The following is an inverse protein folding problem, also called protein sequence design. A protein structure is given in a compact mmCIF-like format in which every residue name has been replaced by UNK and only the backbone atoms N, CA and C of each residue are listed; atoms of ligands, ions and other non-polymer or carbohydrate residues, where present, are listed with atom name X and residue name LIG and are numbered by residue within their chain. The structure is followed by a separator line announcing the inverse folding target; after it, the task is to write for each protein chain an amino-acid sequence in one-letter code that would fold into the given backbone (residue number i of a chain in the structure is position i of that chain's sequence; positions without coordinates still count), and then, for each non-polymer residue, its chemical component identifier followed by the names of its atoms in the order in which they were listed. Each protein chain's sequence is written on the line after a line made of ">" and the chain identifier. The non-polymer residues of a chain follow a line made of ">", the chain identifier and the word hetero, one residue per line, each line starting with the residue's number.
data_IF_968667366815
#
_entry.id   IF_968667366815
#
_cell.length_a   1.000
_cell.length_b   1.000
_cell.length_c   1.000
_cell.angle_alpha   90.00
_cell.angle_beta   90.00
_cell.angle_gamma   90.00
#
_symmetry.space_group_name_H-M   'P 1'
#
loop_
_entity.id
_entity.type
_entity.pdbx_description
1 polymer ?
#
# COMPACT_ATOMS: atom_id res chain seq x y z
N UNK A 1 10.35 18.97 11.56
CA UNK A 1 9.22 20.04 11.85
C UNK A 1 8.09 18.84 10.61
N UNK A 2 7.12 19.05 10.94
CA UNK A 2 6.02 17.64 10.05
C UNK A 2 5.74 18.45 8.61
N UNK A 3 5.37 17.22 8.03
CA UNK A 3 5.52 17.80 6.39
C UNK A 3 4.42 19.01 6.08
N UNK A 4 4.67 19.58 4.95
CA UNK A 4 3.26 20.78 4.48
C UNK A 4 3.27 19.82 3.00
N UNK A 5 1.93 20.39 2.63
CA UNK A 5 0.85 20.20 1.39
C UNK A 5 1.03 21.25 0.66
N UNK A 6 1.48 21.71 -0.50
CA UNK A 6 1.12 22.85 -1.28
C UNK A 6 -0.02 22.21 -2.49
N UNK A 7 -0.94 22.76 -2.29
CA UNK A 7 -2.06 22.20 -3.26
C UNK A 7 -2.13 23.83 -4.98
N UNK A 8 -1.94 22.67 -5.75
CA UNK A 8 -1.98 23.81 -6.62
C UNK A 8 -2.82 23.37 -8.06
N UNK A 9 -3.39 24.62 -8.40
CA UNK A 9 -4.36 24.36 -9.31
C UNK A 9 -3.45 24.93 -11.15
N UNK A 10 -3.43 24.73 -12.15
CA UNK A 10 -3.39 25.23 -13.23
C UNK A 10 -2.06 25.65 -13.24
N UNK A 11 -1.08 25.31 -12.33
CA UNK A 11 0.11 25.92 -12.27
C UNK A 11 -0.17 27.18 -11.28
N UNK A 12 -1.00 27.87 -10.59
CA UNK A 12 -1.49 28.48 -9.65
C UNK A 12 -1.56 27.58 -8.26
N UNK A 13 -0.47 28.24 -7.57
CA UNK A 13 -0.41 27.86 -6.04
C UNK A 13 -1.88 28.00 -4.97
N UNK A 14 -2.67 27.28 -4.84
CA UNK A 14 -3.81 27.93 -3.79
C UNK A 14 -4.02 28.17 -2.65
N UNK A 15 -2.84 27.13 -1.89
CA UNK A 15 -2.41 27.63 -0.56
C UNK A 15 -1.31 26.23 0.31
N UNK A 16 -1.16 26.58 1.24
CA UNK A 16 -0.46 25.85 1.72
C UNK A 16 -0.66 24.97 3.15
N UNK A 17 -0.39 23.50 3.24
CA UNK A 17 -1.49 23.19 4.40
C UNK A 17 -0.38 22.38 5.60
N UNK A 18 -0.52 22.72 6.57
CA UNK A 18 0.58 22.04 7.61
C UNK A 18 -0.07 20.45 8.11
N UNK A 19 0.73 19.41 7.74
CA UNK A 19 0.52 18.46 8.59
C UNK A 19 0.18 17.82 9.83
N UNK A 20 -0.02 19.21 10.63
CA UNK A 20 0.22 19.13 12.17
C UNK A 20 -1.33 18.02 12.57
N UNK A 21 -2.10 17.40 11.97
CA UNK A 21 -3.00 16.50 12.72
C UNK A 21 -2.60 15.57 12.27
N UNK A 22 -3.11 14.26 12.90
CA UNK A 22 -3.24 12.77 12.71
C UNK A 22 -3.43 12.46 11.39
N UNK A 23 -4.85 12.79 11.16
CA UNK A 23 -5.51 12.45 9.78
C UNK A 23 -6.43 13.87 9.43
N UNK A 24 -5.77 14.55 8.26
CA UNK A 24 -6.31 15.63 7.31
C UNK A 24 -7.18 14.54 6.55
N UNK A 25 -8.23 15.57 5.80
CA UNK A 25 -9.30 14.62 5.06
C UNK A 25 -9.27 15.78 3.82
N UNK A 26 -9.35 15.23 2.88
CA UNK A 26 -9.10 16.24 1.54
C UNK A 26 -10.48 15.84 0.47
N UNK A 27 -11.47 16.48 0.19
CA UNK A 27 -12.16 16.57 -0.90
C UNK A 27 -13.01 17.60 -1.61
N UNK A 28 -14.09 17.69 -1.85
CA UNK A 28 -15.16 18.66 -2.31
C UNK A 28 -15.57 19.58 -1.11
N UNK A 29 -16.03 18.74 -0.34
CA UNK A 29 -17.21 19.32 1.02
C UNK A 29 -16.11 20.27 1.52
N UNK A 30 -16.66 21.22 1.98
CA UNK A 30 -16.10 22.22 2.99
C UNK A 30 -15.92 21.48 4.14
N UNK A 31 -16.63 20.57 4.56
CA UNK A 31 -16.25 19.32 5.75
C UNK A 31 -14.70 18.90 5.78
N UNK A 32 -13.52 19.13 4.57
CA UNK A 32 -12.59 18.43 4.61
C UNK A 32 -11.42 19.60 5.26
N UNK A 33 -10.51 19.19 6.09
CA UNK A 33 -9.40 20.30 5.86
C UNK A 33 -9.08 20.50 4.96
N UNK A 34 -8.49 19.87 3.71
CA UNK A 34 -8.42 20.23 2.43
C UNK A 34 -9.42 20.21 1.25
N UNK A 35 -9.82 21.54 1.21
CA UNK A 35 -11.17 21.48 -0.25
C UNK A 35 -10.51 21.89 -1.32
N UNK A 36 -10.97 20.79 -2.27
CA UNK A 36 -10.73 20.90 -3.33
C UNK A 36 -11.85 21.03 -4.26
N UNK A 37 -12.34 22.48 -4.52
CA UNK A 37 -13.76 22.42 -5.38
C UNK A 37 -13.46 21.89 -6.68
N UNK A 38 -14.04 20.73 -7.04
CA UNK A 38 -13.60 20.52 -8.63
C UNK A 38 -15.03 19.15 -8.54
N UNK A 39 -15.75 19.10 -9.38
CA UNK A 39 -16.77 18.32 -10.14
C UNK A 39 -16.27 16.62 -9.85
N UNK A 40 -14.98 16.91 -10.71
CA UNK A 40 -14.37 15.22 -10.60
C UNK A 40 -13.74 14.95 -9.01
N UNK A 41 -13.73 15.54 -7.93
CA UNK A 41 -13.58 15.18 -6.67
C UNK A 41 -14.55 14.98 -5.81
N UNK A 42 -14.35 13.73 -5.36
CA UNK A 42 -15.26 13.36 -4.17
C UNK A 42 -15.81 13.68 -2.82
N UNK A 43 -16.96 14.16 -2.30
CA UNK A 43 -17.01 14.75 -1.10
C UNK A 43 -16.19 14.46 -0.37
N UNK A 44 -15.91 13.26 0.61
CA UNK A 44 -14.04 12.58 0.83
C UNK A 44 -13.76 11.97 -0.40
N UNK A 45 -12.18 12.43 -0.74
CA UNK A 45 -12.00 12.06 -1.87
C UNK A 45 -10.94 10.96 -1.42
N UNK A 46 -9.65 11.58 -0.27
CA UNK A 46 -8.53 11.15 0.28
C UNK A 46 -8.61 11.74 1.54
N UNK A 47 -7.44 10.53 2.41
CA UNK A 47 -7.39 11.20 3.80
C UNK A 47 -5.58 11.14 3.71
N UNK A 48 -4.94 12.27 4.40
CA UNK A 48 -3.35 12.00 4.65
C UNK A 48 -3.37 11.55 6.00
N UNK A 49 -3.06 10.73 6.41
CA UNK A 49 -2.32 10.16 8.41
C UNK A 49 -1.27 10.13 8.46
N UNK A 50 -0.92 11.11 9.50
CA UNK A 50 0.83 11.08 9.60
C UNK A 50 0.96 10.40 10.97
N UNK A 51 1.72 9.94 11.01
CA UNK A 51 2.25 8.80 12.31
C UNK A 51 3.75 9.55 12.36
N UNK A 52 3.39 10.19 13.44
CA UNK A 52 5.21 10.53 14.23
C UNK A 52 5.45 11.40 13.14
N UNK A 53 6.64 10.96 12.02
CA UNK A 53 7.35 11.43 11.03
C UNK A 53 6.96 10.93 9.71
N UNK A 54 6.08 10.10 9.34
CA UNK A 54 5.98 9.42 8.40
C UNK A 54 4.22 9.97 8.09
N UNK A 55 3.88 10.05 6.66
CA UNK A 55 2.70 10.61 6.21
C UNK A 55 2.70 9.62 4.93
N UNK A 56 1.07 8.80 5.39
CA UNK A 56 0.52 7.85 4.23
C UNK A 56 -0.56 8.44 4.05
N UNK A 57 -0.76 9.06 2.43
CA UNK A 57 -2.30 8.66 1.63
C UNK A 57 -2.80 7.71 1.46
N UNK A 58 -4.34 7.79 2.12
CA UNK A 58 -5.14 6.56 1.73
C UNK A 58 -6.50 7.70 0.96
N UNK A 59 -6.42 6.59 -0.18
CA UNK A 59 -7.92 6.89 -0.99
C UNK A 59 -9.34 6.26 -0.14
N UNK A 60 -10.30 7.28 -0.54
CA UNK A 60 -11.65 6.89 -0.07
C UNK A 60 -12.50 6.48 -0.56
N UNK A 61 -12.04 5.52 -1.62
CA UNK A 61 -13.14 4.98 -2.42
C UNK A 61 -13.12 6.03 -3.61
N UNK A 62 -12.47 7.01 -3.97
CA UNK A 62 -12.92 7.98 -4.89
C UNK A 62 -13.58 7.77 -5.85
N UNK A 63 -14.58 8.42 -6.87
CA UNK A 63 -14.84 7.91 -8.27
C UNK A 63 -13.65 7.68 -9.06
N UNK A 64 -12.83 9.48 -9.38
CA UNK A 64 -12.01 9.40 -10.21
C UNK A 64 -10.58 8.61 -9.77
N UNK A 65 -10.31 8.08 -8.59
CA UNK A 65 -9.07 7.72 -7.88
C UNK A 65 -7.94 8.98 -7.59
N UNK A 66 -6.99 8.41 -6.53
CA UNK A 66 -5.96 9.78 -6.54
C UNK A 66 -4.69 9.25 -6.98
N UNK A 67 -4.34 10.25 -7.65
CA UNK A 67 -2.60 9.44 -8.46
C UNK A 67 -1.33 10.19 -7.35
N UNK A 68 -0.22 9.45 -7.60
CA UNK A 68 0.92 9.82 -7.19
C UNK A 68 1.78 9.65 -8.45
N UNK A 69 2.34 10.74 -8.26
CA UNK A 69 3.89 11.06 -9.41
C UNK A 69 2.91 10.28 -10.75
N UNK A 70 1.29 10.58 -11.13
CA UNK A 70 1.18 9.85 -12.32
C UNK A 70 0.80 8.64 -12.26
N UNK A 71 0.63 7.85 -10.76
CA UNK A 71 0.65 6.43 -10.36
C UNK A 71 -1.25 6.29 -10.05
N UNK A 72 -1.96 5.86 -10.27
CA UNK A 72 -2.97 5.46 -9.50
C UNK A 72 -2.75 4.69 -8.41
N UNK A 73 -3.16 5.06 -7.10
CA UNK A 73 -2.85 4.96 -5.82
C UNK A 73 -3.99 4.81 -5.04
N UNK A 74 -4.01 3.39 -3.76
CA UNK A 74 -5.00 2.99 -2.71
C UNK A 74 -4.57 3.56 -1.13
N UNK A 75 -3.33 3.18 -1.09
CA UNK A 75 -2.27 3.92 -0.26
C UNK A 75 -1.22 3.85 -0.74
N UNK A 76 -0.77 4.97 -0.09
CA UNK A 76 0.98 5.44 -0.22
C UNK A 76 1.15 5.83 0.68
N UNK A 77 2.88 5.87 0.50
CA UNK A 77 3.73 6.45 1.78
C UNK A 77 4.09 7.73 1.20
N UNK A 78 3.79 8.96 1.48
CA UNK A 78 4.62 10.26 1.41
C UNK A 78 5.87 10.33 1.36
N UNK A 79 6.49 10.51 0.03
CA UNK A 79 8.13 10.75 0.14
C UNK A 79 7.86 12.50 0.10
N UNK A 80 9.20 13.19 0.52
CA UNK A 80 9.18 14.83 0.13
C UNK A 80 9.26 14.39 -1.26
N UNK A 81 8.69 15.60 -2.19
CA UNK A 81 8.61 15.90 -3.43
C UNK A 81 7.30 15.63 -3.98
N UNK A 82 6.80 14.42 -3.35
CA UNK A 82 5.90 13.21 -4.11
C UNK A 82 4.55 14.62 -4.30
N UNK A 83 3.97 14.14 -5.38
CA UNK A 83 2.98 15.46 -5.99
C UNK A 83 1.76 14.13 -6.29
N UNK A 84 0.90 14.37 -5.74
CA UNK A 84 -0.79 13.95 -5.51
C UNK A 84 -1.69 14.66 -6.52
N UNK A 85 -2.39 13.80 -7.09
CA UNK A 85 -2.93 14.06 -8.34
C UNK A 85 -4.36 13.83 -7.98
N UNK A 86 -5.12 14.76 -7.97
CA UNK A 86 -7.04 14.63 -7.52
C UNK A 86 -7.57 15.54 -8.71
N UNK A 87 -8.24 14.81 -9.38
CA UNK A 87 -9.04 15.45 -10.53
C UNK A 87 -8.20 16.22 -11.68
N UNK A 88 -8.12 17.44 -11.28
CA UNK A 88 -6.85 18.61 -11.87
C UNK A 88 -6.32 19.08 -10.90
N UNK A 89 -6.38 18.87 -10.02
CA UNK A 89 -5.67 19.90 -8.74
C UNK A 89 -4.03 18.94 -8.60
N UNK A 90 -2.98 19.11 -8.00
CA UNK A 90 -1.60 19.13 -7.92
C UNK A 90 -1.82 19.18 -6.57
N UNK A 91 -1.38 18.85 -5.49
CA UNK A 91 -0.68 18.09 -4.09
C UNK A 91 0.72 18.07 -3.81
N UNK A 92 1.39 18.93 -3.83
CA UNK A 92 3.13 18.38 -3.24
C UNK A 92 3.22 18.48 -1.84
N UNK A 93 3.45 17.18 -1.99
CA UNK A 93 4.03 16.97 -0.43
C UNK A 93 5.88 17.38 0.09
N UNK A 94 5.58 18.24 0.89
CA UNK A 94 7.12 18.73 1.07
C UNK A 94 7.63 18.40 2.86
N UNK A 95 8.57 17.54 2.50
CA UNK A 95 8.74 17.67 4.20
C UNK A 95 10.12 17.70 4.15
N UNK A 96 10.85 18.59 5.03
CA UNK A 96 11.70 19.16 5.69
C UNK A 96 12.61 18.30 6.03
N UNK A 97 12.42 17.34 7.01
CA UNK A 97 13.06 16.16 7.84
C UNK A 97 13.66 15.28 6.70
N UNK A 98 13.09 14.85 5.42
CA UNK A 98 13.59 13.69 4.79
C UNK A 98 14.99 14.38 4.35
N UNK A 99 16.10 15.03 5.04
CA UNK A 99 17.47 15.06 3.98
C UNK A 99 18.14 13.75 4.51
N UNK A 100 18.31 12.46 5.16
CA UNK A 100 18.91 11.91 5.50
C UNK A 100 18.30 10.13 4.66
N UNK A 101 18.65 9.96 3.28
CA UNK A 101 18.51 8.34 2.91
C UNK A 101 18.88 8.76 1.26
N UNK A 102 18.90 9.49 0.46
CA UNK A 102 18.47 8.80 -1.09
C UNK A 102 19.10 10.21 -2.00
N UNK A 103 20.40 10.72 -1.85
CA UNK A 103 20.99 11.55 -2.14
C UNK A 103 22.61 10.66 -2.42
N UNK A 104 23.31 9.78 -1.59
CA UNK A 104 24.77 9.31 -1.87
C UNK A 104 24.70 8.05 -2.65
N UNK A 105 24.27 7.62 -3.15
CA UNK A 105 24.54 6.41 -4.09
C UNK A 105 24.93 6.86 -5.52
N UNK A 106 24.90 7.73 -6.10
CA UNK A 106 25.13 7.92 -7.53
C UNK A 106 25.93 8.92 -7.88
N UNK A 107 27.40 8.62 -7.11
CA UNK A 107 28.53 9.30 -7.42
C UNK A 107 29.93 8.85 -7.21
N UNK A 108 30.00 7.72 -7.47
CA UNK A 108 31.31 6.60 -7.59
C UNK A 108 31.26 5.91 -8.62
N UNK A 109 30.74 5.82 -10.05
CA UNK A 109 32.25 5.10 -10.85
C UNK A 109 32.51 5.88 -11.75
N UNK A 110 33.88 5.51 -12.15
CA UNK A 110 34.88 6.34 -13.37
C UNK A 110 34.30 6.34 -14.73
N UNK A 111 34.21 7.18 -15.73
CA UNK A 111 34.65 6.88 -17.08
C UNK A 111 35.92 5.57 -17.53
N UNK A 112 35.37 4.94 -18.51
CA UNK A 112 36.73 4.42 -19.32
C UNK A 112 35.52 4.45 -20.59
N UNK A 113 36.28 5.28 -21.83
CA UNK A 113 35.63 5.19 -22.97
C UNK A 113 36.45 4.22 -24.08
N UNK A 114 35.51 3.69 -24.81
CA UNK A 114 35.82 3.15 -26.13
C UNK A 114 35.00 2.17 -26.88
N UNK A 115 34.64 2.72 -28.61
CA UNK A 115 34.65 1.91 -29.43
C UNK A 115 33.28 1.46 -29.64
N UNK A 116 32.02 1.94 -30.62
CA UNK A 116 31.72 1.55 -31.74
C UNK A 116 31.06 -0.06 -32.51
N UNK A 117 30.02 0.27 -32.37
CA UNK A 117 28.92 -0.46 -33.35
C UNK A 117 28.95 -2.11 -33.21
N UNK A 118 28.03 -2.55 -33.20
CA UNK A 118 27.55 -3.51 -34.74
C UNK A 118 25.91 -3.87 -34.24
N UNK A 119 25.02 -3.94 -35.61
CA UNK A 119 23.89 -4.01 -35.72
C UNK A 119 23.39 -5.79 -35.36
N UNK A 120 22.24 -6.05 -35.77
CA UNK A 120 20.98 -6.78 -36.37
C UNK A 120 20.70 -7.84 -34.95
N UNK A 121 19.38 -7.91 -34.43
CA UNK A 121 18.11 -9.31 -33.85
C UNK A 121 18.47 -10.23 -32.90
N UNK A 122 17.91 -10.63 -32.02
CA UNK A 122 17.28 -11.50 -31.73
C UNK A 122 18.08 -11.60 -30.52
N UNK A 123 16.99 -11.84 -28.94
CA UNK A 123 17.30 -12.26 -27.66
C UNK A 123 18.50 -11.44 -26.77
N UNK A 124 17.73 -11.76 -25.30
CA UNK A 124 18.35 -11.92 -24.13
C UNK A 124 18.49 -10.51 -23.32
N UNK A 125 17.97 -10.61 -22.38
CA UNK A 125 18.13 -9.80 -20.86
C UNK A 125 17.97 -8.32 -20.78
N UNK A 126 16.42 -7.63 -20.48
CA UNK A 126 16.24 -7.57 -19.07
C UNK A 126 17.00 -6.77 -18.19
N UNK A 127 16.74 -5.72 -17.87
CA UNK A 127 15.58 -4.67 -18.07
C UNK A 127 14.68 -4.90 -16.48
N UNK A 128 14.81 -4.76 -15.13
CA UNK A 128 14.07 -4.82 -14.74
C UNK A 128 14.11 -3.68 -13.69
N UNK A 129 13.16 -2.03 -13.90
CA UNK A 129 12.46 -1.72 -13.00
C UNK A 129 11.66 -0.93 -13.97
N UNK A 130 10.28 -0.44 -13.83
CA UNK A 130 9.30 -0.98 -12.97
C UNK A 130 7.96 -0.91 -13.36
N UNK A 131 6.55 -0.94 -12.92
CA UNK A 131 5.93 -0.61 -11.99
C UNK A 131 4.70 -1.71 -11.56
N UNK A 132 3.33 -0.57 -11.41
CA UNK A 132 2.62 -1.95 -11.00
C UNK A 132 1.27 -2.30 -12.08
N UNK A 133 0.50 -3.15 -11.67
CA UNK A 133 -0.86 -2.59 -11.76
C UNK A 133 -2.12 -3.69 -10.46
N UNK A 134 -2.86 -2.57 -9.91
CA UNK A 134 -4.49 -3.58 -10.40
C UNK A 134 -4.96 -3.36 -11.51
N UNK A 135 -5.28 -5.29 -11.86
CA UNK A 135 -6.17 -5.43 -12.71
C UNK A 135 -5.44 -5.88 -14.36
N UNK A 136 -5.16 -6.89 -14.94
CA UNK A 136 -5.13 -7.68 -15.78
C UNK A 136 -4.97 -8.86 -16.24
N UNK A 137 -5.45 -9.61 -16.57
CA UNK A 137 -5.56 -11.00 -16.41
C UNK A 137 -4.06 -10.74 -17.34
N UNK A 138 -2.38 -11.56 -17.18
CA UNK A 138 -1.76 -12.19 -17.84
C UNK A 138 -1.08 -13.50 -17.28
N UNK A 139 -1.61 -14.46 -17.74
CA UNK A 139 -1.03 -15.75 -17.59
C UNK A 139 0.30 -16.03 -17.39
N UNK A 140 0.89 -16.83 -16.78
CA UNK A 140 1.91 -17.35 -16.66
C UNK A 140 2.86 -16.80 -15.49
N UNK A 141 3.02 -17.34 -14.37
CA UNK A 141 3.94 -18.90 -14.15
C UNK A 141 2.92 -19.15 -12.93
N UNK A 142 2.08 -20.45 -13.17
CA UNK A 142 2.27 -21.38 -11.86
C UNK A 142 3.75 -22.05 -11.65
N UNK A 143 3.96 -21.08 -10.63
CA UNK A 143 5.40 -21.74 -10.23
C UNK A 143 5.53 -21.90 -8.71
N UNK A 144 4.74 -23.26 -8.38
CA UNK A 144 4.93 -24.23 -7.54
C UNK A 144 4.79 -24.20 -6.42
N UNK A 145 4.17 -22.82 -6.10
CA UNK A 145 4.06 -22.24 -4.51
C UNK A 145 2.67 -22.97 -4.15
N UNK A 146 3.33 -23.70 -2.84
CA UNK A 146 1.87 -24.45 -2.11
C UNK A 146 0.99 -23.73 -1.46
N UNK A 147 -0.33 -23.95 -1.90
CA UNK A 147 -1.40 -23.79 -1.23
C UNK A 147 -1.72 -23.83 0.00
N UNK A 148 -1.82 -22.47 0.58
CA UNK A 148 -1.95 -22.57 1.44
C UNK A 148 -3.77 -22.76 1.94
N UNK A 149 -3.93 -23.44 2.95
CA UNK A 149 -5.46 -23.44 3.64
C UNK A 149 -5.38 -22.91 4.71
N UNK A 150 -6.70 -22.85 5.29
CA UNK A 150 -6.81 -21.91 6.90
C UNK A 150 -7.96 -22.73 7.14
N UNK A 151 -7.81 -23.83 8.45
CA UNK A 151 -8.84 -24.37 9.19
C UNK A 151 -9.56 -23.60 10.34
N UNK A 152 -10.58 -22.98 10.13
CA UNK A 152 -10.95 -22.59 11.33
C UNK A 152 -11.10 -23.82 12.73
N UNK A 153 -10.57 -23.90 13.81
CA UNK A 153 -10.73 -24.48 14.95
C UNK A 153 -11.78 -24.49 15.97
N UNK A 154 -11.95 -22.92 15.97
CA UNK A 154 -12.78 -22.64 16.84
C UNK A 154 -14.15 -21.25 16.48
N UNK A 155 -15.15 -21.15 16.98
CA UNK A 155 -15.94 -20.08 16.24
C UNK A 155 -17.45 -20.09 15.46
N UNK A 156 -18.01 -19.29 15.05
CA UNK A 156 -19.09 -19.87 14.31
C UNK A 156 -19.09 -20.12 13.19
N UNK A 157 -17.59 -20.67 12.70
CA UNK A 157 -17.28 -21.74 11.41
C UNK A 157 -16.63 -22.71 11.93
N UNK A 158 -16.31 -23.13 13.13
CA UNK A 158 -15.86 -24.27 13.32
C UNK A 158 -15.38 -25.29 12.45
N UNK A 159 -14.15 -25.46 11.89
CA UNK A 159 -14.76 -27.33 11.26
C UNK A 159 -14.44 -26.54 9.63
N UNK A 160 -14.84 -25.30 9.28
CA UNK A 160 -14.52 -25.15 7.98
C UNK A 160 -13.19 -24.42 7.55
N UNK A 161 -12.38 -25.62 6.73
CA UNK A 161 -11.52 -25.26 6.10
C UNK A 161 -11.72 -24.17 4.66
N UNK A 162 -10.61 -23.57 4.58
CA UNK A 162 -10.76 -22.43 3.63
C UNK A 162 -9.35 -22.09 2.57
N UNK A 163 -9.83 -22.62 1.08
CA UNK A 163 -8.43 -22.75 0.87
C UNK A 163 -7.70 -21.82 -0.28
N UNK A 164 -6.50 -21.02 0.38
CA UNK A 164 -6.20 -19.70 0.05
C UNK A 164 -5.79 -19.68 -1.48
N UNK A 165 -7.22 -20.06 -2.03
CA UNK A 165 -6.80 -19.69 -4.20
C UNK A 165 -6.21 -18.33 -4.12
N UNK A 166 -7.02 -17.58 -3.25
CA UNK A 166 -6.89 -16.04 -3.93
C UNK A 166 -5.68 -15.30 -3.27
N UNK A 167 -4.97 -14.69 -4.31
CA UNK A 167 -3.64 -13.90 -3.34
C UNK A 167 -4.18 -12.50 -2.30
N UNK A 168 -5.28 -12.21 -1.94
CA UNK A 168 -6.39 -11.58 -0.86
C UNK A 168 -7.17 -12.48 -0.68
N UNK A 169 -7.03 -12.75 0.85
CA UNK A 169 -8.22 -13.34 1.82
C UNK A 169 -8.39 -12.39 3.00
N UNK A 170 -9.86 -12.31 3.64
CA UNK A 170 -10.33 -11.00 4.31
C UNK A 170 -11.02 -12.03 5.02
N UNK A 171 -10.67 -12.23 6.36
CA UNK A 171 -11.12 -12.44 7.78
C UNK A 171 -11.75 -11.66 8.86
N UNK A 172 -12.90 -12.12 9.43
CA UNK A 172 -13.18 -11.86 10.62
C UNK A 172 -14.76 -11.28 9.90
N UNK A 173 -15.09 -10.22 11.00
CA UNK A 173 -16.46 -9.80 11.02
C UNK A 173 -15.84 -8.18 11.12
N UNK A 174 -16.84 -7.76 9.92
CA UNK A 174 -16.62 -5.88 9.12
C UNK A 174 -17.21 -4.94 10.76
N UNK A 175 -16.55 -4.27 10.70
CA UNK A 175 -17.06 -3.64 11.76
C UNK A 175 -16.44 -4.21 13.30
N UNK A 176 -15.93 -4.88 13.49
CA UNK A 176 -15.66 -5.63 15.03
C UNK A 176 -14.39 -5.92 15.02
N UNK A 177 -13.84 -6.91 13.91
CA UNK A 177 -12.54 -6.90 13.99
C UNK A 177 -12.11 -7.76 12.57
N UNK A 178 -11.46 -7.46 12.07
CA UNK A 178 -10.75 -7.96 10.57
C UNK A 178 -9.36 -7.93 10.35
N UNK A 179 -8.76 -9.07 9.95
CA UNK A 179 -7.61 -9.05 9.52
C UNK A 179 -7.42 -9.52 7.92
N UNK A 180 -6.07 -9.42 7.25
CA UNK A 180 -6.09 -9.63 5.68
C UNK A 180 -4.80 -10.17 5.58
N UNK A 181 -5.40 -11.78 4.65
CA UNK A 181 -4.18 -12.62 4.85
C UNK A 181 -3.96 -12.75 3.42
N UNK A 182 -2.54 -12.22 2.70
CA UNK A 182 -1.99 -11.67 1.45
C UNK A 182 -0.81 -13.13 1.59
N UNK A 183 -1.45 -13.43 0.05
CA UNK A 183 -0.06 -14.42 -0.86
C UNK A 183 0.83 -13.72 -1.52
N UNK A 184 1.61 -13.84 -0.91
CA UNK A 184 3.04 -13.25 -1.86
C UNK A 184 4.33 -14.47 -2.83
N UNK A 185 5.06 -13.93 -3.15
CA UNK A 185 6.46 -15.10 -3.71
C UNK A 185 7.52 -15.64 -2.50
N UNK A 186 7.29 -15.08 -1.60
CA UNK A 186 8.15 -14.64 -0.20
C UNK A 186 6.92 -15.48 0.80
N UNK A 187 5.96 -15.81 0.62
CA UNK A 187 5.17 -16.69 1.59
C UNK A 187 4.08 -16.45 2.10
N UNK A 188 3.10 -16.78 2.76
CA UNK A 188 1.80 -16.16 3.45
C UNK A 188 2.07 -14.97 3.99
N UNK A 189 1.22 -13.89 4.71
CA UNK A 189 1.74 -12.70 5.28
C UNK A 189 -0.19 -12.40 6.09
N UNK A 190 -0.13 -11.98 7.29
CA UNK A 190 -1.77 -11.60 7.90
C UNK A 190 -0.95 -10.34 8.43
N UNK A 191 -2.13 -9.48 8.13
CA UNK A 191 -2.11 -7.94 8.81
C UNK A 191 -3.45 -7.91 9.40
N UNK A 192 -3.16 -6.71 10.21
CA UNK A 192 -4.38 -6.57 10.52
C UNK A 192 -4.92 -5.28 10.27
N UNK A 193 -6.27 -4.77 10.16
CA UNK A 193 -7.04 -4.15 9.30
C UNK A 193 -8.11 -3.15 10.06
N UNK A 194 -8.62 -3.96 10.83
CA UNK A 194 -9.26 -3.05 12.24
C UNK A 194 -10.09 -3.97 13.04
N UNK A 195 -10.31 -3.40 14.17
CA UNK A 195 -10.61 -3.67 15.60
C UNK A 195 -9.51 -3.84 16.72
N UNK A 196 -9.42 -5.19 17.22
CA UNK A 196 -8.18 -5.84 18.25
C UNK A 196 -7.35 -6.58 17.32
N UNK A 197 -6.27 -6.52 17.97
CA UNK A 197 -5.20 -7.23 16.99
C UNK A 197 -5.08 -8.66 17.06
N UNK A 198 -4.89 -9.23 16.17
CA UNK A 198 -4.97 -10.54 16.29
C UNK A 198 -3.49 -11.01 17.32
N UNK A 199 -4.24 -12.41 17.17
CA UNK A 199 -3.00 -12.97 17.74
C UNK A 199 -2.88 -14.19 16.77
N UNK A 200 -0.88 -14.29 16.93
CA UNK A 200 -0.65 -15.44 16.01
C UNK A 200 0.46 -15.96 17.02
N UNK A 201 0.24 -17.49 17.09
CA UNK A 201 0.35 -18.84 18.20
C UNK A 201 0.49 -18.13 19.65
N UNK A 202 -0.39 -17.26 20.07
CA UNK A 202 -0.47 -16.34 21.37
C UNK A 202 0.16 -14.89 21.69
N UNK A 203 0.84 -14.42 20.23
CA UNK A 203 1.79 -13.11 20.64
C UNK A 203 0.97 -12.48 19.34
N UNK A 204 0.19 -10.86 19.95
CA UNK A 204 -0.38 -10.02 19.62
C UNK A 204 0.34 -9.62 18.47
N UNK A 205 -0.10 -9.80 16.86
CA UNK A 205 0.46 -8.97 15.64
C UNK A 205 0.34 -7.90 15.27
N UNK A 206 1.11 -6.69 15.39
CA UNK A 206 0.98 -5.44 15.72
C UNK A 206 0.31 -4.95 14.05
N UNK A 207 0.89 -3.61 13.40
CA UNK A 207 0.13 -2.74 12.81
C UNK A 207 1.27 -3.24 11.84
N UNK A 208 1.94 -4.12 11.68
CA UNK A 208 3.05 -4.49 10.40
C UNK A 208 2.35 -5.91 9.71
N UNK A 209 2.52 -6.08 8.80
CA UNK A 209 2.48 -7.31 8.08
C UNK A 209 3.36 -8.49 8.73
N UNK A 210 3.18 -9.87 9.46
CA UNK A 210 3.15 -11.14 9.89
C UNK A 210 3.25 -12.20 9.51
N UNK A 211 4.30 -12.52 8.82
CA UNK A 211 5.42 -13.79 7.98
C UNK A 211 4.00 -14.71 8.77
N UNK A 212 3.30 -15.78 7.99
CA UNK A 212 2.90 -17.13 8.72
C UNK A 212 3.37 -18.07 8.05
N UNK A 213 3.85 -19.24 9.04
CA UNK A 213 3.87 -20.18 9.23
C UNK A 213 3.09 -21.49 9.02
N UNK A 214 3.93 -23.01 7.75
CA UNK A 214 2.82 -24.01 8.58
C UNK A 214 2.84 -23.98 9.60
N UNK A 215 1.10 -24.84 10.17
CA UNK A 215 1.06 -24.78 11.40
C UNK A 215 0.66 -23.46 11.80
N UNK A 216 0.46 -22.16 11.32
CA UNK A 216 0.72 -21.11 12.97
C UNK A 216 -1.22 -20.87 13.03
N UNK A 217 -1.02 -21.21 14.39
CA UNK A 217 -2.65 -20.63 15.10
C UNK A 217 -2.54 -18.94 15.03
N UNK A 218 -3.64 -18.19 14.08
CA UNK A 218 -4.47 -17.26 14.51
C UNK A 218 -5.38 -17.17 15.05
N UNK A 219 -5.81 -15.88 16.10
CA UNK A 219 -6.41 -16.11 16.62
C UNK A 219 -7.58 -14.48 16.68
N UNK A 220 -8.32 -14.46 16.19
CA UNK A 220 -9.40 -13.19 15.34
C UNK A 220 -10.86 -13.43 16.34
N UNK A 221 -11.02 -12.36 16.92
CA UNK A 221 -12.01 -12.30 17.54
C UNK A 221 -13.04 -13.63 18.55
N UNK A 222 -11.36 -13.97 19.13
CA UNK A 222 -11.97 -15.32 19.83
C UNK A 222 -11.74 -16.50 19.40
N UNK A 223 -12.19 -16.44 17.87
CA UNK A 223 -12.22 -17.56 16.81
C UNK A 223 -10.27 -18.39 16.50
N UNK A 224 -10.02 -19.15 17.01
CA UNK A 224 -8.65 -20.08 16.17
C UNK A 224 -9.00 -20.70 15.26
N UNK A 225 -7.84 -20.17 14.14
CA UNK A 225 -7.89 -20.80 12.84
C UNK A 225 -6.25 -21.01 12.74
N UNK A 226 -6.23 -22.26 11.97
CA UNK A 226 -5.09 -22.86 11.85
C UNK A 226 -4.33 -22.25 10.24
N UNK A 227 -3.54 -22.47 10.01
CA UNK A 227 -2.85 -21.92 8.87
C UNK A 227 -1.72 -23.90 8.46
N UNK A 228 -2.29 -24.06 7.32
CA UNK A 228 -1.59 -24.80 6.68
C UNK A 228 -0.72 -24.61 5.21
N UNK A 229 0.48 -25.04 4.74
CA UNK A 229 1.21 -24.76 4.03
C UNK A 229 0.87 -26.13 3.21
N UNK A 230 0.15 -26.18 2.22
CA UNK A 230 0.40 -27.35 1.28
C UNK A 230 1.47 -28.11 0.36
N UNK A 231 2.58 -28.22 1.04
CA UNK A 231 3.59 -28.52 0.18
C UNK A 231 3.39 -29.32 -0.97
#
# INVERSE_FOLDING_TARGET
>A
MPGSLVLTLNQSVLGDFSLDKERLLIGRKPENDIQVDNLAVSGQHAAIITILNDSFLEDLDSTNGTFVNGKLVKKHALKHGDVITIGKHELKYVNDEATTDDQDFEKTMIIRPGMASHAAAAAKAEETAPPPPAGTSSQMADGDMPLGKIQVLSGPGAGKELELKKALITLGRPGVQVAVITRRPQGYFITHVEGKHPLVNGDTIGAQAHALKDHDVVELAGVKMEFFVSV
#
